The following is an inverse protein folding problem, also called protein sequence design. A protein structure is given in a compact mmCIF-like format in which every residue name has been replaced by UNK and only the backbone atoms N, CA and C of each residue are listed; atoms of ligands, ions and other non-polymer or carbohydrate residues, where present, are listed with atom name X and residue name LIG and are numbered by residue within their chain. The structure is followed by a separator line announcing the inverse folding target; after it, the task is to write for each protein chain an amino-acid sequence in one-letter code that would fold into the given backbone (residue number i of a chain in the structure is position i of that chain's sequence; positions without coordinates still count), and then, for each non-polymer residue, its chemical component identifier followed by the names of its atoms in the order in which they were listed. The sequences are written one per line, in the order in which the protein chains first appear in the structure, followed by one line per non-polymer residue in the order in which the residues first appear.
data_IF_094432479135
#
_entry.id   IF_094432479135
#
_cell.length_a   1.000
_cell.length_b   1.000
_cell.length_c   1.000
_cell.angle_alpha   90.00
_cell.angle_beta   90.00
_cell.angle_gamma   90.00
#
_symmetry.space_group_name_H-M   'P 1'
#
loop_
_entity.id
_entity.type
_entity.pdbx_description
1 polymer ?
#
# COMPACT_ATOMS: atom_id res chain seq x y z
N UNK A 1 -13.39 -10.06 1.04
CA UNK A 1 -11.61 -10.44 1.95
C UNK A 1 -11.45 -9.18 1.37
N UNK A 2 -9.86 -8.59 1.85
CA UNK A 2 -8.84 -7.23 1.70
C UNK A 2 -8.45 -7.61 0.13
N UNK A 3 -8.72 -6.84 -0.26
CA UNK A 3 -8.32 -6.78 -2.11
C UNK A 3 -7.18 -5.67 -2.24
N UNK A 4 -6.20 -6.15 -2.92
CA UNK A 4 -4.95 -5.13 -3.20
C UNK A 4 -5.42 -4.21 -4.03
N UNK A 5 -5.77 -2.97 -4.21
CA UNK A 5 -6.43 -2.13 -5.28
C UNK A 5 -5.17 -1.50 -6.32
N UNK A 6 -6.10 -1.58 -7.45
CA UNK A 6 -4.97 -1.17 -8.90
C UNK A 6 -4.12 -0.41 -8.94
N UNK A 7 -4.46 0.85 -7.93
CA UNK A 7 -3.31 1.89 -7.65
C UNK A 7 -1.70 1.26 -6.85
N UNK A 8 -1.90 0.14 -6.21
CA UNK A 8 -0.90 -0.94 -5.25
C UNK A 8 -0.12 -1.33 -7.07
N UNK A 9 -0.86 -2.12 -7.54
CA UNK A 9 -0.58 -2.70 -8.97
C UNK A 9 0.41 -1.64 -9.70
N UNK A 10 -0.49 -0.71 -9.89
CA UNK A 10 0.64 0.76 -10.63
C UNK A 10 2.13 1.11 -10.29
N UNK A 11 1.87 1.10 -8.54
CA UNK A 11 2.83 1.65 -8.21
C UNK A 11 4.22 0.67 -7.87
N UNK A 12 3.81 -0.72 -7.86
CA UNK A 12 4.33 -2.33 -8.26
C UNK A 12 5.07 -2.55 -9.56
N UNK A 13 4.36 -1.64 -10.44
CA UNK A 13 5.03 -1.81 -11.82
C UNK A 13 5.74 -0.81 -12.34
N UNK A 14 5.16 0.54 -11.76
CA UNK A 14 6.61 1.32 -11.74
C UNK A 14 7.76 1.42 -11.34
N UNK A 15 7.85 1.08 -9.91
CA UNK A 15 9.01 0.48 -9.47
C UNK A 15 9.81 -1.12 -10.02
N UNK A 16 9.15 -1.94 -10.23
CA UNK A 16 10.29 -2.35 -11.26
C UNK A 16 10.50 -2.17 -12.87
N UNK A 17 9.45 -1.53 -13.04
CA UNK A 17 9.90 -0.48 -14.30
C UNK A 17 11.41 0.34 -14.37
N UNK A 18 11.50 1.03 -12.79
CA UNK A 18 12.63 1.88 -12.49
C UNK A 18 13.85 0.98 -11.97
N UNK A 19 13.71 -0.03 -11.49
CA UNK A 19 15.07 -1.07 -11.32
C UNK A 19 15.35 -2.04 -12.66
N UNK A 20 13.95 -2.82 -13.36
CA UNK A 20 15.08 -3.21 -14.46
C UNK A 20 13.82 -2.83 -15.41
N UNK A 21 14.78 -1.87 -16.50
CA UNK A 21 14.08 -1.06 -17.34
C UNK A 21 13.54 -1.73 -18.31
N UNK A 22 13.13 -1.60 -19.54
CA UNK A 22 13.22 -2.79 -20.78
C UNK A 22 14.90 -2.23 -21.35
N UNK A 23 15.23 -2.78 -21.89
CA UNK A 23 16.33 -2.65 -22.59
C UNK A 23 16.51 -2.12 -23.86
N UNK A 24 15.29 -2.85 -24.78
CA UNK A 24 15.08 -2.30 -26.38
C UNK A 24 13.86 -1.90 -26.46
N UNK A 25 13.13 -1.23 -24.75
CA UNK A 25 11.91 -0.13 -24.91
C UNK A 25 10.68 -0.92 -24.81
N UNK A 26 10.85 -2.45 -25.07
CA UNK A 26 9.77 -3.08 -25.42
C UNK A 26 9.64 -4.68 -25.03
N UNK A 27 10.56 -4.98 -24.52
CA UNK A 27 10.46 -6.31 -23.96
C UNK A 27 10.39 -5.91 -22.31
N UNK A 28 9.12 -6.37 -21.95
CA UNK A 28 9.15 -6.33 -20.73
C UNK A 28 10.38 -7.33 -19.27
N UNK A 29 10.34 -6.84 -18.01
CA UNK A 29 11.10 -7.57 -17.11
C UNK A 29 9.96 -8.60 -16.77
N UNK A 30 10.36 -10.24 -16.02
CA UNK A 30 9.18 -10.58 -15.61
C UNK A 30 8.45 -10.49 -14.85
N UNK A 31 9.02 -9.38 -13.88
CA UNK A 31 7.90 -8.72 -12.78
C UNK A 31 6.98 -8.14 -13.30
N UNK A 32 7.15 -7.33 -14.22
CA UNK A 32 6.23 -6.16 -14.82
C UNK A 32 5.44 -6.70 -15.26
N UNK A 33 5.44 -7.97 -16.28
CA UNK A 33 4.99 -8.41 -17.00
C UNK A 33 4.23 -9.78 -16.35
N UNK A 34 4.18 -9.90 -15.32
CA UNK A 34 3.42 -10.33 -14.08
C UNK A 34 2.37 -9.58 -13.82
N UNK A 35 2.85 -8.42 -13.08
CA UNK A 35 2.04 -7.56 -12.37
C UNK A 35 0.70 -6.78 -13.76
N UNK A 36 1.25 -6.50 -14.68
CA UNK A 36 0.62 -6.12 -15.78
C UNK A 36 -0.23 -7.06 -16.38
N UNK A 37 -0.81 -8.55 -16.57
CA UNK A 37 -1.31 -9.21 -16.18
C UNK A 37 -2.91 -9.49 -15.08
N UNK A 38 -2.05 -9.06 -14.29
CA UNK A 38 -2.90 -9.55 -13.18
C UNK A 38 -3.59 -7.59 -13.43
N UNK A 39 -3.20 -6.30 -13.78
CA UNK A 39 -3.36 -5.13 -13.41
C UNK A 39 -4.36 -5.36 -15.14
N UNK A 40 -4.09 -6.06 -16.19
CA UNK A 40 -5.02 -6.23 -17.54
C UNK A 40 -6.59 -6.84 -17.15
N UNK A 41 -6.12 -7.65 -16.39
CA UNK A 41 -7.83 -8.69 -15.67
C UNK A 41 -8.31 -7.49 -14.97
N UNK A 42 -7.76 -6.59 -13.92
CA UNK A 42 -8.68 -6.09 -12.89
C UNK A 42 -9.55 -4.86 -14.18
N UNK A 43 -8.96 -4.16 -15.06
CA UNK A 43 -9.27 -3.35 -15.93
C UNK A 43 -10.23 -3.87 -17.19
N UNK A 44 -9.96 -5.10 -17.46
CA UNK A 44 -11.19 -5.69 -18.02
C UNK A 44 -12.39 -6.48 -17.35
N UNK A 45 -12.66 -6.34 -15.66
CA UNK A 45 -13.25 -7.08 -15.08
C UNK A 45 -14.24 -5.66 -14.69
N UNK A 46 -13.64 -4.45 -15.04
CA UNK A 46 -13.80 -3.41 -14.46
C UNK A 46 -14.10 -3.31 -12.61
N UNK A 47 -13.16 -3.91 -12.29
CA UNK A 47 -12.80 -4.15 -10.52
C UNK A 47 -11.17 -2.82 -10.25
N UNK A 48 -11.74 -2.49 -8.85
CA UNK A 48 -10.28 -1.29 -8.46
C UNK A 48 -9.83 -2.16 -7.37
N UNK A 49 -10.19 -3.28 -6.96
CA UNK A 49 -9.41 -4.52 -5.90
C UNK A 49 -9.61 -6.01 -6.71
N UNK A 50 -8.99 -6.33 -6.35
CA UNK A 50 -8.78 -8.16 -6.40
C UNK A 50 -8.00 -8.61 -5.34
N UNK A 51 -8.67 -9.87 -4.96
CA UNK A 51 -8.18 -10.99 -3.53
C UNK A 51 -6.87 -11.25 -4.07
N UNK A 52 -6.10 -11.04 -3.21
CA UNK A 52 -4.46 -11.41 -3.44
C UNK A 52 -4.41 -13.44 -3.52
N UNK A 53 -5.49 -13.72 -2.97
CA UNK A 53 -5.72 -15.28 -3.51
C UNK A 53 -5.90 -15.72 -4.96
N UNK A 54 -5.92 -14.76 -5.84
CA UNK A 54 -6.57 -14.86 -7.12
C UNK A 54 -4.98 -14.47 -7.86
N UNK A 55 -4.08 -14.10 -7.17
CA UNK A 55 -2.69 -13.30 -7.81
C UNK A 55 -1.62 -14.64 -7.99
N UNK A 56 -1.40 -14.86 -9.25
CA UNK A 56 -0.30 -15.47 -10.03
C UNK A 56 1.07 -15.80 -8.81
N UNK A 57 1.42 -15.89 -8.62
CA UNK A 57 2.50 -16.58 -7.49
C UNK A 57 3.73 -15.16 -7.89
N UNK A 58 4.19 -14.90 -9.22
CA UNK A 58 5.27 -14.16 -9.69
C UNK A 58 4.57 -12.24 -9.46
N UNK A 59 3.36 -12.48 -9.76
CA UNK A 59 3.02 -11.17 -9.62
C UNK A 59 2.74 -10.72 -7.91
N UNK A 60 2.56 -11.53 -6.63
CA UNK A 60 2.32 -11.57 -5.39
C UNK A 60 3.54 -11.41 -5.01
N UNK A 61 4.36 -12.53 -5.43
CA UNK A 61 6.08 -11.91 -5.26
C UNK A 61 6.53 -10.50 -5.66
N UNK A 62 6.23 -10.00 -6.49
CA UNK A 62 6.45 -9.09 -6.98
C UNK A 62 5.63 -7.59 -6.49
N UNK A 63 4.56 -8.34 -6.08
CA UNK A 63 4.16 -6.84 -5.29
C UNK A 63 4.23 -6.61 -3.78
N UNK A 64 4.62 -7.94 -3.31
CA UNK A 64 5.25 -8.02 -1.62
C UNK A 64 6.84 -7.19 -1.66
N UNK A 65 7.72 -7.27 -2.92
CA UNK A 65 8.72 -6.95 -2.85
C UNK A 65 8.95 -5.33 -3.17
N UNK A 66 7.81 -4.86 -3.88
CA UNK A 66 7.36 -2.99 -3.76
C UNK A 66 7.04 -2.98 -2.34
N UNK A 67 5.97 -3.31 -2.00
CA UNK A 67 5.37 -3.39 -0.24
C UNK A 67 6.50 -2.96 0.56
N UNK A 68 7.10 -4.36 0.96
CA UNK A 68 8.60 -3.83 1.50
C UNK A 68 9.31 -2.47 1.54
N UNK A 69 9.28 -2.00 0.30
CA UNK A 69 10.13 -0.41 0.45
C UNK A 69 9.43 0.39 0.76
N UNK A 70 7.81 0.61 1.11
CA UNK A 70 7.01 0.98 1.33
C UNK A 70 7.16 1.52 2.95
N UNK A 71 6.54 2.37 3.78
CA UNK A 71 6.88 3.08 4.95
C UNK A 71 6.11 2.20 5.65
N UNK A 72 6.44 1.12 7.02
CA UNK A 72 5.47 0.45 7.76
C UNK A 72 4.63 0.53 8.41
N UNK A 73 4.33 2.04 9.11
CA UNK A 73 4.12 2.33 9.74
C UNK A 73 3.57 4.12 9.87
N UNK A 74 2.09 4.43 9.67
CA UNK A 74 1.75 5.57 9.63
C UNK A 74 1.55 6.35 10.79
N UNK A 75 2.25 5.95 12.21
CA UNK A 75 2.57 6.58 13.33
C UNK A 75 3.40 7.33 13.53
N UNK A 76 3.15 8.84 14.12
CA UNK A 76 4.10 9.84 14.18
C UNK A 76 4.44 9.95 16.10
N UNK A 77 4.08 8.71 16.67
CA UNK A 77 4.14 8.75 18.29
C UNK A 77 3.27 9.62 18.82
N UNK A 78 2.33 10.49 18.35
CA UNK A 78 1.00 10.69 18.92
C UNK A 78 0.04 9.85 18.93
N UNK A 79 -0.48 9.29 19.90
CA UNK A 79 -1.94 8.46 19.99
C UNK A 79 -2.87 9.30 20.58
N UNK A 80 -4.24 9.22 20.13
CA UNK A 80 -5.62 9.67 20.77
C UNK A 80 -6.47 8.78 20.86
N UNK A 81 -6.65 7.81 20.42
CA UNK A 81 -7.34 6.56 20.52
C UNK A 81 -7.19 6.31 21.76
N UNK A 82 -6.09 6.02 22.57
CA UNK A 82 -5.56 5.79 24.04
C UNK A 82 -6.06 6.80 24.96
N UNK A 83 -6.52 7.87 24.41
CA UNK A 83 -7.39 8.79 25.30
C UNK A 83 -8.59 9.19 25.19
N UNK A 84 -9.18 7.97 23.90
CA UNK A 84 -10.75 8.03 23.40
C UNK A 84 -11.22 8.33 22.95
N UNK A 85 -10.49 8.63 21.58
CA UNK A 85 -11.18 9.31 20.45
C UNK A 85 -10.92 7.91 19.56
N UNK A 86 -12.42 7.95 18.61
CA UNK A 86 -12.09 6.45 18.07
C UNK A 86 -11.40 6.65 16.63
N UNK A 87 -10.58 7.48 15.93
CA UNK A 87 -9.71 7.78 15.08
C UNK A 87 -8.85 8.45 15.67
N UNK A 88 -7.61 8.03 15.41
CA UNK A 88 -6.25 8.61 15.94
C UNK A 88 -5.84 9.98 15.27
N UNK A 89 -6.03 11.15 16.28
CA UNK A 89 -5.72 12.43 15.56
C UNK A 89 -4.39 12.48 15.09
N UNK A 90 -3.46 11.94 15.01
CA UNK A 90 -2.25 11.55 14.87
C UNK A 90 -1.45 10.91 13.53
N UNK A 91 -2.48 9.77 13.75
CA UNK A 91 -2.08 8.64 12.01
C UNK A 91 -3.05 8.25 11.23
N UNK A 92 -4.52 8.93 11.65
CA UNK A 92 -5.33 8.74 11.15
C UNK A 92 -6.46 6.81 11.17
N UNK A 93 -5.66 6.05 12.03
CA UNK A 93 -5.62 4.45 12.26
C UNK A 93 -7.07 4.69 12.91
N UNK A 94 -7.54 3.60 13.54
CA UNK A 94 -8.48 3.11 14.45
C UNK A 94 -7.99 2.64 15.44
N UNK A 95 -8.87 2.54 16.65
CA UNK A 95 -8.16 1.96 17.87
C UNK A 95 -7.88 0.19 17.30
N UNK A 96 -8.44 -0.11 16.58
CA UNK A 96 -8.02 -1.69 16.45
C UNK A 96 -6.78 -2.02 15.62
N UNK A 97 -6.67 -1.11 14.54
CA UNK A 97 -5.72 -1.02 13.70
C UNK A 97 -4.49 -0.46 14.30
N UNK A 98 -4.65 0.48 15.73
CA UNK A 98 -3.29 0.13 16.22
C UNK A 98 -3.11 -0.44 16.93
N UNK A 99 -3.94 -1.06 17.72
CA UNK A 99 -3.26 -1.98 18.45
C UNK A 99 -3.30 -3.46 17.56
N UNK A 100 -3.79 -4.10 16.76
CA UNK A 100 -3.60 -4.94 15.74
C UNK A 100 -2.28 -4.77 14.45
N UNK A 101 -2.10 -4.16 14.66
CA UNK A 101 -1.02 -3.28 13.39
C UNK A 101 0.39 -4.28 12.70
N UNK A 102 0.89 -4.98 14.30
CA UNK A 102 1.61 -6.32 14.10
C UNK A 102 1.67 -7.14 13.26
N UNK A 103 0.30 -7.70 13.95
CA UNK A 103 -0.59 -8.98 12.83
C UNK A 103 -1.08 -8.65 11.37
N UNK A 104 -1.53 -7.17 11.28
CA UNK A 104 -2.18 -7.08 9.93
C UNK A 104 -1.40 -7.52 8.84
N UNK A 105 -1.97 -7.77 8.04
CA UNK A 105 -1.11 -8.36 7.03
C UNK A 105 -0.88 -7.49 5.67
N UNK A 106 0.10 -7.80 4.67
CA UNK A 106 0.33 -6.65 4.26
C UNK A 106 -1.17 -5.51 3.13
N UNK A 107 -1.44 -6.82 2.93
CA UNK A 107 -2.66 -6.44 2.19
C UNK A 107 -4.32 -5.60 2.88
N UNK A 108 -4.12 -5.97 4.70
CA UNK A 108 -4.46 -5.32 5.45
C UNK A 108 -4.01 -4.20 5.88
N UNK A 109 -2.66 -3.65 5.81
CA UNK A 109 -2.19 -2.58 6.35
C UNK A 109 -2.00 -1.69 4.84
N UNK A 110 -2.16 -2.00 3.38
CA UNK A 110 -2.38 -0.87 2.59
C UNK A 110 -3.63 -0.57 2.52
N UNK A 111 -4.66 -1.35 2.88
CA UNK A 111 -5.95 -0.66 2.97
C UNK A 111 -5.57 0.49 3.96
N UNK A 112 -5.35 -0.07 5.39
CA UNK A 112 -5.47 1.10 6.23
C UNK A 112 -4.78 2.84 5.55
N UNK A 113 -3.56 2.33 4.82
CA UNK A 113 -2.86 3.11 3.97
C UNK A 113 -3.83 4.07 3.15
N UNK A 114 -4.09 3.26 1.99
CA UNK A 114 -4.84 3.85 1.24
C UNK A 114 -5.89 5.13 2.08
N UNK A 115 -6.95 4.59 2.79
CA UNK A 115 -8.07 4.93 3.56
C UNK A 115 -7.48 6.39 4.13
N UNK A 116 -6.42 5.97 5.43
CA UNK A 116 -6.14 7.06 5.65
C UNK A 116 -5.31 8.63 5.01
N UNK A 117 -4.74 7.86 3.76
CA UNK A 117 -4.05 9.08 2.42
C UNK A 117 -4.97 9.53 1.62
N UNK A 118 -6.50 8.89 1.48
CA UNK A 118 -7.30 9.68 0.99
C UNK A 118 -8.01 10.95 1.50
N UNK A 119 -8.55 10.31 3.12
CA UNK A 119 -8.84 11.39 3.86
C UNK A 119 -8.16 12.21 4.46
N UNK A 120 -6.74 12.12 4.72
CA UNK A 120 -6.03 13.02 4.66
C UNK A 120 -6.32 14.11 6.05
N UNK A 121 -7.17 13.63 6.90
CA UNK A 121 -7.71 14.48 7.95
C UNK A 121 -6.51 14.47 9.20
N UNK A 122 -5.87 13.17 9.56
CA UNK A 122 -4.80 13.47 10.35
C UNK A 122 -3.62 14.00 10.31
N UNK A 123 -3.09 14.75 11.28
CA UNK A 123 -1.98 15.57 11.73
C UNK A 123 -0.91 15.08 11.25
N UNK A 124 -0.42 14.31 10.80
CA UNK A 124 0.72 14.08 10.02
C UNK A 124 0.52 13.97 8.56
N UNK A 125 -0.51 14.91 7.89
CA UNK A 125 -0.74 15.34 6.69
C UNK A 125 -0.79 16.81 6.74
N UNK A 126 -0.51 17.60 7.62
CA UNK A 126 -0.05 18.81 7.91
C UNK A 126 0.35 19.13 9.05
N UNK A 127 -0.12 19.77 10.75
CA UNK A 127 0.30 20.06 11.34
C UNK A 127 1.29 19.20 11.89
N UNK A 128 1.54 18.35 11.98
CA UNK A 128 3.03 17.36 12.29
C UNK A 128 3.11 16.54 11.37
N UNK A 129 3.36 17.22 9.72
CA UNK A 129 3.68 16.69 8.88
C UNK A 129 5.53 16.09 8.53
N UNK A 130 5.97 16.86 9.38
CA UNK A 130 7.72 16.54 9.76
C UNK A 130 7.93 15.33 10.48
N UNK A 131 6.84 14.84 11.05
CA UNK A 131 6.89 14.32 11.82
C UNK A 131 7.14 12.71 10.95
N UNK A 132 6.11 12.62 10.24
CA UNK A 132 5.71 11.64 8.65
C UNK A 132 6.82 11.35 8.16
N UNK A 133 8.19 11.76 7.94
CA UNK A 133 9.34 11.30 7.31
C UNK A 133 10.03 10.81 8.22
N UNK A 134 9.60 9.47 7.78
CA UNK A 134 10.73 8.55 8.30
C UNK A 134 12.05 8.69 7.75
N UNK A 135 13.46 9.28 8.40
CA UNK A 135 14.31 9.84 7.30
C UNK A 135 15.26 7.82 7.05
N UNK A 136 14.86 7.59 6.56
CA UNK A 136 15.59 6.67 5.65
C UNK A 136 17.66 6.87 5.57
#
# INVERSE_FOLDING_TARGET
MPGIHIIDIEAAINYWRGKHPSADGVTLAPEVRALAGVYARMVFEHQDTADEADFPAGALAAWHAWYDTTADTPCIAICSTSQGDALCKGCGRTFEEVQHWLAMSAVEKRITWRRITQEATAWRFGRYADRALEKK
#
